data_IF_521411902245
#
_entry.id   IF_521411902245
#
_cell.length_a   1.000
_cell.length_b   1.000
_cell.length_c   1.000
_cell.angle_alpha   90.00
_cell.angle_beta   90.00
_cell.angle_gamma   90.00
#
_symmetry.space_group_name_H-M   'P 1'
#
loop_
_entity.id
_entity.type
_entity.pdbx_description
1 polymer ?
#
# COMPACT_ATOMS: atom_id res chain seq x y z
N UNK A 1 -13.56 17.16 0.96
CA UNK A 1 -13.34 17.05 2.04
C UNK A 1 -14.54 16.72 3.02
N UNK A 2 -15.32 16.26 3.53
CA UNK A 2 -16.07 16.29 5.04
C UNK A 2 -16.12 16.39 6.38
N UNK A 3 -16.19 17.71 6.55
CA UNK A 3 -15.91 17.73 8.25
C UNK A 3 -16.60 16.98 9.14
N UNK A 4 -17.96 16.63 9.02
CA UNK A 4 -18.80 15.93 9.41
C UNK A 4 -18.41 14.36 9.92
N UNK A 5 -17.92 13.72 8.53
CA UNK A 5 -17.26 12.48 8.09
C UNK A 5 -16.03 12.63 9.32
N UNK A 6 -15.00 13.53 9.36
CA UNK A 6 -13.93 13.24 9.73
C UNK A 6 -14.05 13.64 11.55
N UNK A 7 -14.99 14.28 11.73
CA UNK A 7 -15.44 14.30 13.03
C UNK A 7 -16.07 13.17 13.87
N UNK A 8 -16.78 12.50 12.81
CA UNK A 8 -17.82 11.23 13.28
C UNK A 8 -16.71 10.47 13.67
N UNK A 9 -15.67 10.13 12.92
CA UNK A 9 -14.62 8.71 12.34
C UNK A 9 -13.60 9.18 13.98
N UNK A 10 -13.47 10.40 14.18
CA UNK A 10 -12.45 10.78 14.86
C UNK A 10 -13.15 10.18 16.87
N UNK A 11 -14.33 10.79 16.57
CA UNK A 11 -14.87 10.38 17.74
C UNK A 11 -14.98 8.78 17.72
N UNK A 12 -15.10 8.31 16.84
CA UNK A 12 -15.22 6.19 17.34
C UNK A 12 -13.80 6.11 17.51
N UNK A 13 -12.34 6.57 17.36
CA UNK A 13 -11.10 6.10 17.64
C UNK A 13 -11.33 6.87 19.50
N UNK A 14 -11.19 7.78 19.37
CA UNK A 14 -11.18 8.24 21.18
C UNK A 14 -12.17 7.74 21.73
N UNK A 15 -13.13 6.73 21.77
CA UNK A 15 -14.05 6.00 22.00
C UNK A 15 -13.76 4.73 22.73
N UNK A 16 -12.36 4.38 21.75
CA UNK A 16 -11.28 3.22 22.20
C UNK A 16 -10.63 3.39 23.74
N UNK A 17 -11.25 2.25 24.22
CA UNK A 17 -10.25 2.11 25.87
C UNK A 17 -8.68 1.84 25.36
N UNK A 18 -8.07 1.38 24.49
CA UNK A 18 -6.84 0.81 24.55
C UNK A 18 -6.09 1.53 23.31
N UNK A 19 -6.86 3.21 22.72
CA UNK A 19 -5.65 3.97 22.07
C UNK A 19 -4.80 3.97 23.35
N UNK A 20 -3.49 4.66 22.42
CA UNK A 20 -2.62 5.12 22.99
C UNK A 20 -2.33 6.10 23.25
N UNK A 21 -1.99 6.86 24.70
CA UNK A 21 -1.87 8.02 25.38
C UNK A 21 -1.44 9.31 24.32
N UNK A 22 -0.05 8.58 23.47
CA UNK A 22 0.90 9.57 22.65
C UNK A 22 -0.36 9.94 21.30
N UNK A 23 -1.27 9.04 21.07
CA UNK A 23 -2.06 9.54 19.99
C UNK A 23 -3.50 10.39 20.06
N UNK A 24 -3.67 10.27 21.35
CA UNK A 24 -5.38 10.90 21.49
C UNK A 24 -5.27 12.53 21.83
N UNK A 25 -4.54 12.86 22.53
CA UNK A 25 -4.60 14.24 22.53
C UNK A 25 -4.31 15.22 20.69
N UNK A 26 -4.03 14.28 19.36
CA UNK A 26 -3.95 14.94 18.23
C UNK A 26 -5.92 14.20 17.95
N UNK A 27 -5.86 12.73 18.02
CA UNK A 27 -7.06 12.61 17.48
C UNK A 27 -8.22 13.36 18.06
N UNK A 28 -8.77 14.01 19.63
CA UNK A 28 -9.22 15.45 20.12
C UNK A 28 -9.27 16.01 19.27
N UNK A 29 -8.13 16.94 19.37
CA UNK A 29 -7.86 18.05 18.86
C UNK A 29 -8.10 18.23 16.75
N UNK A 30 -8.46 16.69 16.12
CA UNK A 30 -9.10 16.34 15.10
C UNK A 30 -10.90 16.68 15.55
N UNK A 31 -11.37 16.09 16.12
CA UNK A 31 -12.06 16.11 16.62
C UNK A 31 -13.02 17.67 16.91
N UNK A 32 -12.28 18.27 17.61
CA UNK A 32 -12.77 19.22 18.08
C UNK A 32 -12.69 20.72 16.60
N UNK A 33 -11.28 20.63 15.86
CA UNK A 33 -11.13 21.88 15.37
C UNK A 33 -11.73 21.19 13.74
N UNK A 34 -11.79 19.72 13.06
CA UNK A 34 -12.11 19.02 11.78
C UNK A 34 -11.07 19.77 11.02
N UNK A 35 -11.75 20.20 10.30
CA UNK A 35 -10.66 20.62 9.10
C UNK A 35 -10.00 21.86 9.04
N UNK A 36 -10.13 22.70 10.19
CA UNK A 36 -9.39 23.80 10.39
C UNK A 36 -8.10 23.36 11.07
N UNK A 37 -8.16 22.62 11.64
CA UNK A 37 -6.77 22.22 12.59
C UNK A 37 -6.02 22.45 11.32
N UNK A 38 -4.34 23.38 11.61
CA UNK A 38 -3.54 24.01 11.08
C UNK A 38 -2.04 23.34 11.76
N UNK A 39 -1.40 23.46 10.61
CA UNK A 39 0.04 22.76 10.87
C UNK A 39 0.66 23.04 12.48
N UNK A 40 0.51 24.52 12.90
CA UNK A 40 0.76 25.15 14.20
C UNK A 40 0.43 24.18 15.71
N UNK A 41 -0.89 24.19 14.87
CA UNK A 41 -2.16 23.31 16.08
C UNK A 41 -1.53 22.14 16.40
N UNK A 42 -1.11 21.34 15.04
CA UNK A 42 -0.59 19.98 15.36
C UNK A 42 1.12 19.88 16.23
N UNK A 43 1.51 20.91 15.24
CA UNK A 43 3.18 21.02 16.15
C UNK A 43 3.36 21.38 17.75
N UNK A 44 2.00 22.29 17.92
CA UNK A 44 1.72 23.04 19.57
C UNK A 44 1.53 21.35 20.34
N UNK A 45 0.43 20.44 19.75
CA UNK A 45 -0.08 19.37 20.96
C UNK A 45 1.10 18.19 20.82
N UNK A 46 2.02 18.44 20.00
CA UNK A 46 3.19 17.26 19.31
C UNK A 46 3.79 17.81 20.58
N UNK A 47 4.40 19.11 20.88
CA UNK A 47 5.01 19.24 21.75
C UNK A 47 4.86 19.60 22.83
N UNK A 48 3.45 19.60 23.66
CA UNK A 48 3.12 19.07 24.43
C UNK A 48 2.97 17.79 25.12
N UNK A 49 3.29 16.84 24.18
CA UNK A 49 3.54 15.62 24.27
C UNK A 49 5.14 15.03 24.77
N UNK A 50 6.04 16.24 24.53
CA UNK A 50 7.35 16.46 24.71
C UNK A 50 7.85 15.80 23.02
N UNK A 51 7.39 16.16 22.47
CA UNK A 51 8.22 15.77 20.87
C UNK A 51 9.02 16.73 20.51
N UNK A 52 9.96 17.00 19.96
CA UNK A 52 10.75 18.25 19.20
C UNK A 52 9.63 19.26 18.20
N UNK A 53 9.28 17.57 17.52
CA UNK A 53 8.82 18.36 15.97
C UNK A 53 7.73 16.90 15.41
N UNK A 54 7.24 17.49 14.32
CA UNK A 54 6.20 15.90 13.85
C UNK A 54 7.33 15.07 13.11
N UNK A 55 8.63 14.68 12.65
CA UNK A 55 9.25 14.04 12.39
C UNK A 55 9.45 13.22 13.41
N UNK A 56 9.80 13.79 14.22
CA UNK A 56 10.05 12.76 15.84
C UNK A 56 9.19 12.09 16.06
N UNK A 57 7.79 12.48 15.67
CA UNK A 57 6.41 11.94 16.49
C UNK A 57 5.78 11.04 14.99
N UNK A 58 6.52 10.91 13.89
CA UNK A 58 6.06 10.30 12.32
C UNK A 58 5.35 8.97 12.81
N UNK A 59 5.70 7.98 13.83
CA UNK A 59 5.29 6.88 13.96
C UNK A 59 3.90 6.66 14.45
N UNK A 60 3.43 7.81 15.88
CA UNK A 60 2.21 8.19 15.89
C UNK A 60 1.33 8.51 15.17
N UNK A 61 2.08 9.62 13.86
CA UNK A 61 1.02 10.08 13.21
C UNK A 61 0.86 9.33 12.12
N UNK A 62 1.57 8.57 11.96
CA UNK A 62 0.93 7.07 10.76
C UNK A 62 0.16 6.45 11.43
N UNK A 63 0.23 6.05 12.78
CA UNK A 63 -0.85 5.41 13.67
C UNK A 63 -2.29 5.74 13.87
N UNK A 64 -2.04 7.04 14.15
CA UNK A 64 -3.29 7.89 13.74
C UNK A 64 -3.98 7.82 12.37
N UNK A 65 -3.45 8.11 11.11
CA UNK A 65 -3.87 7.61 10.02
C UNK A 65 -4.66 6.62 9.74
N UNK A 66 -3.83 5.34 10.29
CA UNK A 66 -4.15 3.91 9.92
C UNK A 66 -5.55 3.51 10.96
N UNK A 67 -5.46 4.28 12.43
CA UNK A 67 -6.83 4.17 13.10
C UNK A 67 -7.96 4.85 12.11
N UNK A 68 -7.83 5.95 11.70
CA UNK A 68 -8.65 6.79 10.83
C UNK A 68 -9.60 5.92 9.67
N UNK A 69 -8.09 5.11 8.91
CA UNK A 69 -8.61 3.94 8.11
C UNK A 69 -9.17 3.11 8.17
N UNK A 70 -9.12 2.42 9.32
CA UNK A 70 -9.70 1.66 9.91
C UNK A 70 -10.89 1.80 9.90
N UNK A 71 -11.43 2.99 10.77
CA UNK A 71 -12.76 3.21 11.54
C UNK A 71 -13.44 3.69 10.14
N UNK A 72 -13.01 4.10 8.96
CA UNK A 72 -13.36 4.63 7.61
C UNK A 72 -14.18 3.07 7.03
N UNK A 73 -12.71 2.38 7.14
CA UNK A 73 -13.41 0.95 5.99
C UNK A 73 -15.00 0.13 6.95
N UNK A 74 -15.26 0.70 7.61
CA UNK A 74 -16.67 -0.43 8.42
C UNK A 74 -17.75 -0.08 7.60
N UNK A 75 -17.59 0.06 6.37
CA UNK A 75 -18.82 0.13 4.83
C UNK A 75 -18.29 -0.68 3.77
N UNK A 76 -16.72 -1.04 4.31
CA UNK A 76 -16.21 -2.17 3.25
C UNK A 76 -15.41 -1.52 2.17
N UNK A 77 -15.63 -0.39 1.60
CA UNK A 77 -15.59 0.94 0.92
C UNK A 77 -15.25 2.74 1.34
N UNK A 78 -14.23 2.77 0.65
CA UNK A 78 -13.63 4.20 1.12
C UNK A 78 -14.55 5.41 0.10
N UNK A 79 -15.23 6.09 0.97
CA UNK A 79 -15.70 7.11 -0.09
C UNK A 79 -15.16 8.35 -0.16
N UNK A 80 -15.41 8.99 -1.35
CA UNK A 80 -14.72 10.42 -1.57
C UNK A 80 -14.01 10.94 -0.68
N UNK A 81 -15.17 11.37 0.20
CA UNK A 81 -14.68 11.95 1.41
C UNK A 81 -13.48 11.98 2.46
N UNK A 82 -13.63 10.42 2.47
CA UNK A 82 -12.88 9.73 3.65
C UNK A 82 -11.59 9.90 2.85
N UNK A 83 -11.43 10.00 1.55
CA UNK A 83 -10.01 9.84 0.81
C UNK A 83 -9.07 11.04 0.72
N UNK A 84 -10.37 12.25 0.78
CA UNK A 84 -10.09 13.56 1.12
C UNK A 84 -9.86 13.75 2.09
N UNK A 85 -10.54 13.06 3.22
CA UNK A 85 -10.10 13.40 4.78
C UNK A 85 -8.37 12.92 5.22
N UNK A 86 -8.45 11.43 4.24
CA UNK A 86 -7.09 11.41 4.84
C UNK A 86 -5.70 11.60 4.07
N UNK A 87 -6.03 12.22 2.84
CA UNK A 87 -5.21 13.01 2.27
C UNK A 87 -4.95 14.21 3.40
N UNK A 88 -5.87 14.92 3.51
CA UNK A 88 -5.68 16.19 4.28
C UNK A 88 -4.78 15.67 6.35
N UNK A 89 -5.32 14.35 6.49
CA UNK A 89 -4.38 14.08 7.48
C UNK A 89 -3.30 14.03 7.32
N UNK A 90 -2.91 13.31 6.47
CA UNK A 90 -1.25 12.98 5.93
C UNK A 90 -0.46 14.06 5.76
N UNK A 91 -1.49 15.42 4.99
CA UNK A 91 -0.91 16.64 4.90
C UNK A 91 -0.44 17.28 6.45
N UNK A 92 -1.63 17.46 7.13
CA UNK A 92 -1.32 17.86 8.46
C UNK A 92 -0.26 17.82 9.32
N UNK A 93 -0.14 16.19 9.21
CA UNK A 93 0.53 15.41 10.25
C UNK A 93 2.09 15.24 9.48
N UNK A 94 2.40 15.84 7.79
CA UNK A 94 3.58 15.84 7.16
C UNK A 94 3.83 14.30 6.83
N UNK A 95 2.87 12.86 7.01
CA UNK A 95 3.03 12.18 6.54
C UNK A 95 3.11 11.85 5.30
N UNK A 96 4.22 11.00 4.31
CA UNK A 96 4.73 11.16 3.12
C UNK A 96 4.28 9.36 2.37
N UNK A 97 4.43 9.75 0.84
CA UNK A 97 4.76 8.48 0.49
C UNK A 97 5.46 7.88 0.50
N UNK A 98 5.76 6.24 1.09
CA UNK A 98 6.95 5.68 1.25
C UNK A 98 7.29 6.01 2.91
N UNK A 99 6.29 6.53 3.80
CA UNK A 99 6.68 6.69 5.19
C UNK A 99 5.84 5.31 5.90
N UNK A 100 4.59 4.74 5.17
CA UNK A 100 4.03 3.85 5.88
C UNK A 100 4.76 2.44 5.51
N UNK A 101 5.68 2.20 4.78
CA UNK A 101 7.27 1.78 4.46
C UNK A 101 8.45 1.04 5.39
N UNK A 102 8.50 2.19 6.10
CA UNK A 102 10.01 1.73 7.26
C UNK A 102 9.86 1.53 8.20
N UNK A 103 8.47 1.07 9.35
CA UNK A 103 8.30 0.35 9.70
C UNK A 103 7.80 -1.24 9.62
N UNK A 104 8.33 -2.23 10.15
CA UNK A 104 7.70 -3.43 9.76
C UNK A 104 6.40 -3.70 10.77
N UNK A 105 5.91 -3.27 11.57
CA UNK A 105 4.84 -3.15 12.60
C UNK A 105 3.68 -2.53 11.56
N UNK A 106 3.83 -1.01 11.10
CA UNK A 106 3.36 -0.44 10.34
C UNK A 106 2.92 -0.92 8.99
N UNK A 107 4.04 -1.96 7.97
CA UNK A 107 3.96 -2.73 7.31
C UNK A 107 2.87 -3.63 6.98
N UNK A 108 2.89 -4.38 7.89
CA UNK A 108 1.73 -5.57 8.76
C UNK A 108 0.25 -5.35 8.46
N UNK A 109 0.18 -3.76 9.22
CA UNK A 109 -0.87 -3.66 9.42
C UNK A 109 -1.65 -2.73 8.23
N UNK A 110 -0.90 -1.75 7.27
CA UNK A 110 -1.09 -2.02 6.04
C UNK A 110 -1.37 -3.01 5.11
N UNK A 111 -0.70 -4.22 5.31
CA UNK A 111 -0.68 -5.74 4.42
C UNK A 111 -2.21 -6.09 4.86
N UNK A 112 -2.80 -6.14 6.06
CA UNK A 112 -4.02 -6.32 6.47
C UNK A 112 -4.86 -5.59 6.00
N UNK A 113 -4.84 -4.58 6.43
CA UNK A 113 -6.20 -3.47 5.57
C UNK A 113 -6.46 -3.80 4.06
N UNK A 114 -4.84 -4.21 3.17
CA UNK A 114 -5.20 -4.22 1.88
C UNK A 114 -5.67 -5.53 1.59
N UNK A 115 -5.09 -6.33 2.30
CA UNK A 115 -5.43 -8.07 2.40
C UNK A 115 -7.28 -8.03 2.23
N UNK A 116 -7.43 -7.68 3.34
CA UNK A 116 -8.87 -7.29 3.71
C UNK A 116 -9.70 -6.79 2.72
N UNK A 117 -9.74 -5.79 2.51
CA UNK A 117 -10.21 -4.89 1.35
C UNK A 117 -10.54 -6.02 -0.29
N UNK A 118 -9.19 -6.51 -0.43
CA UNK A 118 -8.77 -7.15 -2.01
C UNK A 118 -10.13 -8.15 -1.53
N UNK A 119 -9.73 -9.18 0.03
CA UNK A 119 -10.94 -10.49 -0.14
C UNK A 119 -12.21 -9.87 -0.32
N UNK A 120 -12.63 -8.66 0.42
CA UNK A 120 -14.05 -8.31 -0.27
C UNK A 120 -14.46 -7.95 -1.80
N UNK A 121 -13.26 -7.59 -2.21
CA UNK A 121 -13.86 -7.40 -3.92
C UNK A 121 -13.54 -8.42 -4.28
N UNK A 122 -13.37 -10.08 -3.99
CA UNK A 122 -12.90 -10.81 -4.78
C UNK A 122 -14.22 -11.88 -4.44
N UNK A 123 -14.62 -11.76 -3.40
CA UNK A 123 -15.96 -12.88 -2.25
C UNK A 123 -17.20 -12.39 -3.58
N UNK A 124 -17.15 -11.38 -3.80
CA UNK A 124 -18.93 -10.12 -3.92
C UNK A 124 -19.41 -11.34 -5.45
N UNK A 125 -18.38 -11.04 -6.06
CA UNK A 125 -18.76 -11.55 -7.49
C UNK A 125 -17.21 -12.21 -8.49
N UNK A 126 -17.54 -12.80 -9.53
CA UNK A 126 -16.60 -13.28 -10.97
C UNK A 126 -16.09 -12.06 -11.21
N UNK A 127 -16.68 -11.32 -11.63
CA UNK A 127 -16.28 -9.55 -12.35
C UNK A 127 -15.58 -8.62 -11.20
N UNK A 128 -14.84 -8.23 -11.46
CA UNK A 128 -14.23 -6.93 -11.35
C UNK A 128 -14.73 -5.58 -11.85
N UNK A 129 -15.33 -4.65 -10.93
CA UNK A 129 -16.45 -3.56 -11.72
C UNK A 129 -15.54 -2.51 -11.71
N UNK A 130 -15.98 -1.17 -12.50
CA UNK A 130 -15.24 -0.12 -12.05
C UNK A 130 -14.87 0.67 -10.81
N UNK A 131 -15.87 0.53 -10.05
CA UNK A 131 -15.90 0.94 -8.54
C UNK A 131 -14.62 0.26 -7.96
N UNK A 132 -14.99 -0.92 -7.93
CA UNK A 132 -13.47 -2.34 -7.28
C UNK A 132 -12.41 -1.65 -8.04
N UNK A 133 -12.26 -1.83 -9.27
CA UNK A 133 -11.12 -0.97 -9.90
C UNK A 133 -10.13 -0.03 -9.58
N UNK A 134 -11.50 1.34 -9.48
CA UNK A 134 -10.86 2.44 -8.48
C UNK A 134 -10.63 2.22 -7.49
N UNK A 135 -11.61 1.41 -6.16
CA UNK A 135 -11.07 1.50 -4.95
C UNK A 135 -10.04 1.04 -5.02
N UNK A 136 -9.25 -0.30 -5.85
CA UNK A 136 -7.82 -0.39 -5.38
C UNK A 136 -6.50 0.16 -5.86
N UNK A 137 -7.10 1.59 -6.76
CA UNK A 137 -6.30 2.44 -7.16
C UNK A 137 -6.26 3.07 -6.12
N UNK A 138 -7.23 3.53 -5.11
CA UNK A 138 -7.36 4.27 -4.08
C UNK A 138 -6.08 3.91 -3.33
N UNK A 139 -6.72 2.61 -2.86
CA UNK A 139 -5.96 1.75 -1.59
C UNK A 139 -4.38 2.09 -1.84
N UNK A 140 -3.69 1.63 -3.22
CA UNK A 140 -2.55 2.10 -3.68
C UNK A 140 -1.77 3.20 -3.61
N UNK A 141 -3.10 4.64 -3.79
CA UNK A 141 -2.40 5.82 -3.43
C UNK A 141 -2.01 6.24 -2.22
N UNK A 142 -2.99 6.03 -1.67
CA UNK A 142 -3.26 6.18 0.16
C UNK A 142 -2.31 5.61 1.12
N UNK A 143 -1.71 4.34 0.41
CA UNK A 143 -0.41 3.84 1.30
C UNK A 143 0.49 4.50 0.27
N UNK A 144 0.67 4.70 -0.91
CA UNK A 144 1.94 4.98 -1.41
C UNK A 144 2.43 3.82 -2.11
N UNK A 145 2.16 2.91 -2.48
CA UNK A 145 2.64 1.52 -2.93
C UNK A 145 2.72 1.93 -4.33
N UNK A 146 3.68 1.21 -4.69
CA UNK A 146 3.86 0.94 -6.38
C UNK A 146 3.09 0.18 -6.66
N UNK A 147 2.82 0.31 -7.84
CA UNK A 147 1.88 -0.98 -8.54
C UNK A 147 2.31 -2.17 -8.29
N UNK A 148 4.15 -2.41 -8.64
CA UNK A 148 4.14 -3.94 -8.19
C UNK A 148 3.96 -4.20 -6.66
N UNK A 149 4.40 -3.47 -5.67
CA UNK A 149 4.17 -3.85 -4.05
C UNK A 149 2.36 -4.21 -4.09
N UNK A 150 1.66 -3.71 -5.07
CA UNK A 150 0.42 -3.77 -4.58
C UNK A 150 -0.18 -5.55 -5.35
N UNK A 151 0.42 -5.31 -6.58
CA UNK A 151 -0.12 -6.16 -7.39
C UNK A 151 0.33 -7.73 -6.65
N UNK A 152 1.55 -7.78 -5.42
CA UNK A 152 1.77 -8.58 -4.63
C UNK A 152 0.88 -9.53 -3.77
N UNK A 153 0.17 -8.07 -3.36
CA UNK A 153 -1.87 -8.72 -2.49
C UNK A 153 -2.15 -8.80 -3.60
N UNK A 154 -2.93 -8.07 -4.45
CA UNK A 154 -4.06 -8.59 -5.69
C UNK A 154 -3.91 -10.13 -6.42
N UNK A 155 -2.63 -10.17 -6.82
CA UNK A 155 -2.73 -11.55 -6.45
C UNK A 155 -2.81 -12.67 -5.97
N UNK A 156 -2.08 -12.30 -4.59
CA UNK A 156 -2.16 -13.88 -3.57
C UNK A 156 -3.72 -13.56 -3.06
N UNK A 157 -4.75 -12.28 -3.32
CA UNK A 157 -5.98 -12.70 -2.27
C UNK A 157 -6.80 -13.14 -3.85
N UNK A 158 -6.26 -13.03 -5.30
CA UNK A 158 -7.20 -13.22 -6.52
C UNK A 158 -7.10 -15.06 -6.36
N UNK A 159 -5.74 -15.61 -6.38
CA UNK A 159 -5.38 -16.83 -6.46
C UNK A 159 -6.23 -17.51 -5.26
N UNK A 160 -6.21 -17.15 -3.79
CA UNK A 160 -7.16 -17.67 -3.07
C UNK A 160 -8.41 -17.85 -3.22
N UNK A 161 -9.12 -16.76 -3.80
CA UNK A 161 -10.54 -16.55 -4.23
C UNK A 161 -10.44 -18.01 -5.40
N UNK A 162 -10.04 -17.45 -6.02
CA UNK A 162 -9.72 -19.18 -7.21
C UNK A 162 -9.51 -20.24 -7.03
N UNK A 163 -8.92 -20.70 -5.82
CA UNK A 163 -9.03 -22.11 -5.04
C UNK A 163 -9.79 -22.12 -4.55
N UNK A 164 -10.92 -21.10 -3.77
CA UNK A 164 -12.42 -21.34 -3.44
C UNK A 164 -13.36 -21.40 -4.38
N UNK A 165 -13.05 -21.35 -5.72
CA UNK A 165 -14.06 -21.44 -6.86
C UNK A 165 -14.20 -20.41 -7.15
N UNK A 166 -13.93 -19.37 -7.02
CA UNK A 166 -14.54 -18.42 -7.76
C UNK A 166 -14.17 -18.28 -9.17
N UNK A 167 -14.30 -17.39 -10.21
CA UNK A 167 -14.04 -17.93 -11.49
C UNK A 167 -13.75 -16.31 -12.56
N UNK A 168 -12.63 -15.71 -11.80
CA UNK A 168 -12.14 -14.29 -11.73
C UNK A 168 -11.72 -14.05 -13.20
N UNK A 169 -12.87 -13.77 -13.91
CA UNK A 169 -12.79 -13.30 -15.07
C UNK A 169 -11.58 -11.69 -15.24
N UNK A 170 -10.83 -11.63 -16.64
CA UNK A 170 -9.31 -10.49 -16.38
C UNK A 170 -8.64 -10.25 -15.76
N UNK A 171 -8.21 -11.13 -14.92
CA UNK A 171 -7.29 -10.65 -13.64
C UNK A 171 -5.72 -10.07 -14.42
N UNK A 172 -5.26 -10.32 -15.49
CA UNK A 172 -4.66 -9.56 -16.21
C UNK A 172 -4.79 -8.53 -17.04
N UNK A 173 -5.87 -7.74 -17.18
CA UNK A 173 -6.36 -6.17 -16.87
C UNK A 173 -5.91 -5.38 -15.88
N UNK A 174 -5.16 -4.51 -16.60
CA UNK A 174 -4.75 -3.21 -16.27
C UNK A 174 -5.45 -1.94 -16.23
N UNK A 175 -5.76 -1.68 -15.07
CA UNK A 175 -6.42 -0.28 -15.04
C UNK A 175 -5.55 0.91 -14.91
N UNK A 176 -5.55 1.50 -15.58
CA UNK A 176 -4.82 2.55 -15.63
C UNK A 176 -5.87 4.29 -15.67
N UNK A 177 -5.36 4.70 -14.51
CA UNK A 177 -5.51 6.26 -14.68
C UNK A 177 -4.93 7.51 -15.24
N UNK A 178 -5.94 7.69 -16.33
CA UNK A 178 -5.11 8.91 -17.20
C UNK A 178 -6.72 9.77 -17.20
N UNK A 179 -6.12 11.28 -16.65
CA UNK A 179 -6.75 12.33 -16.62
C UNK A 179 -8.41 11.89 -16.10
N UNK A 180 -8.45 11.29 -15.00
CA UNK A 180 -9.32 10.84 -14.01
C UNK A 180 -10.13 9.80 -15.01
N UNK A 181 -10.18 9.69 -15.66
CA UNK A 181 -10.36 8.29 -16.45
C UNK A 181 -10.22 7.09 -16.02
N UNK A 182 -10.75 5.76 -16.45
CA UNK A 182 -10.05 4.53 -15.40
C UNK A 182 -10.27 3.35 -17.25
N UNK A 183 -9.39 3.83 -17.91
CA UNK A 183 -8.63 2.80 -19.11
C UNK A 183 -8.29 1.48 -18.64
N UNK A 184 -9.14 0.36 -19.63
CA UNK A 184 -8.52 -0.91 -19.47
C UNK A 184 -7.53 -0.94 -20.24
N UNK A 185 -6.35 -1.60 -20.29
CA UNK A 185 -5.37 -2.29 -20.98
C UNK A 185 -5.01 -3.18 -20.89
N UNK A 186 -4.39 -3.72 -21.90
CA UNK A 186 -3.92 -5.27 -21.71
C UNK A 186 -2.11 -5.17 -21.91
N UNK A 187 -1.61 -5.85 -20.79
CA UNK A 187 -0.07 -6.29 -20.45
C UNK A 187 0.63 -6.27 -21.45
N UNK A 188 1.82 -5.91 -21.77
CA UNK A 188 2.88 -6.17 -22.44
C UNK A 188 4.27 -6.51 -21.49
N UNK A 189 4.81 -7.68 -21.92
CA UNK A 189 5.88 -7.97 -21.39
C UNK A 189 7.30 -7.28 -22.12
N UNK A 190 7.03 -6.56 -23.02
CA UNK A 190 8.48 -5.69 -23.63
C UNK A 190 7.73 -4.49 -22.76
N UNK A 191 9.94 -4.41 -22.04
CA UNK A 191 10.06 -3.74 -21.33
C UNK A 191 10.46 -2.39 -22.44
N UNK A 192 9.68 -1.09 -22.15
CA UNK A 192 9.92 0.03 -22.83
C UNK A 192 11.32 0.48 -22.88
N UNK A 193 11.99 1.19 -23.88
CA UNK A 193 13.09 1.57 -24.13
C UNK A 193 13.83 2.39 -23.12
N UNK A 194 12.84 3.92 -22.62
CA UNK A 194 12.75 4.70 -22.24
C UNK A 194 13.35 3.86 -20.33
N UNK A 195 11.99 2.95 -20.09
CA UNK A 195 12.36 1.91 -19.17
C UNK A 195 13.88 1.83 -18.57
N UNK A 196 14.19 1.10 -19.74
CA UNK A 196 16.05 0.18 -20.03
C UNK A 196 16.77 1.20 -19.75
N UNK A 197 16.43 2.69 -20.26
CA UNK A 197 17.60 3.97 -19.99
C UNK A 197 17.73 4.12 -18.88
N UNK A 198 16.58 4.30 -18.22
CA UNK A 198 16.48 4.71 -16.71
C UNK A 198 17.19 3.99 -16.09
N UNK A 199 16.84 2.60 -16.14
CA UNK A 199 17.34 1.30 -15.36
C UNK A 199 19.10 1.10 -15.42
N UNK A 200 19.27 1.62 -16.21
CA UNK A 200 20.72 1.15 -16.66
C UNK A 200 21.50 2.24 -16.19
N UNK A 201 21.00 3.87 -16.35
CA UNK A 201 21.43 4.73 -15.38
C UNK A 201 21.82 4.43 -14.06
N UNK A 202 20.56 4.06 -13.41
CA UNK A 202 20.45 3.59 -11.96
C UNK A 202 21.43 2.57 -11.94
N UNK A 203 21.55 1.67 -12.39
CA UNK A 203 21.93 0.53 -11.57
C UNK A 203 23.71 0.41 -12.32
N UNK A 204 23.96 1.36 -13.44
CA UNK A 204 25.51 1.36 -13.69
C UNK A 204 25.69 0.41 -14.44
N UNK A 205 25.07 -0.13 -15.77
CA UNK A 205 24.70 -1.04 -16.65
C UNK A 205 25.67 -2.39 -15.66
N UNK A 206 25.50 -2.27 -14.81
CA UNK A 206 26.21 -3.32 -14.26
C UNK A 206 25.18 -4.57 -13.28
N UNK A 207 25.62 -5.61 -12.96
CA UNK A 207 24.62 -6.76 -12.21
C UNK A 207 24.41 -6.22 -10.99
N UNK A 208 23.09 -5.82 -10.48
CA UNK A 208 23.07 -5.61 -9.57
C UNK A 208 23.27 -6.57 -7.73
N UNK A 209 23.19 -7.60 -8.44
CA UNK A 209 23.39 -8.83 -7.33
C UNK A 209 24.94 -9.24 -7.31
N UNK A 210 25.42 -8.89 -8.35
CA UNK A 210 27.25 -9.51 -8.34
C UNK A 210 28.28 -8.67 -8.95
N UNK A 211 27.76 -7.94 -9.42
CA UNK A 211 28.66 -6.53 -9.85
C UNK A 211 29.00 -6.85 -11.06
N UNK A 212 28.61 -8.02 -12.28
CA UNK A 212 28.76 -7.91 -13.02
C UNK A 212 28.65 -7.59 -14.47
N UNK A 213 29.28 -6.86 -15.31
CA UNK A 213 29.07 -6.44 -17.01
C UNK A 213 28.81 -6.60 -17.49
N UNK A 214 29.09 -8.55 -17.95
CA UNK A 214 29.02 -9.58 -19.21
C UNK A 214 27.91 -10.27 -18.90
N UNK A 215 27.50 -10.27 -20.39
CA UNK A 215 25.58 -10.76 -20.44
C UNK A 215 24.89 -10.04 -19.87
N UNK A 216 24.58 -8.99 -19.68
CA UNK A 216 23.27 -7.89 -18.93
C UNK A 216 22.29 -7.90 -19.62
N UNK A 217 20.82 -8.48 -18.81
CA UNK A 217 20.05 -8.84 -19.54
C UNK A 217 19.05 -7.66 -18.59
N UNK A 218 18.20 -7.03 -18.78
CA UNK A 218 17.21 -6.49 -17.87
C UNK A 218 16.09 -7.38 -17.52
N UNK A 219 15.56 -7.53 -16.01
CA UNK A 219 14.79 -8.70 -15.61
C UNK A 219 13.74 -7.85 -14.23
N UNK A 220 12.74 -8.64 -14.47
CA UNK A 220 11.28 -7.89 -13.47
C UNK A 220 12.20 -8.30 -11.59
N UNK A 221 12.10 -7.68 -10.98
CA UNK A 221 12.03 -7.58 -9.48
C UNK A 221 11.12 -8.49 -9.25
N UNK A 222 9.52 -8.25 -10.04
CA UNK A 222 8.56 -8.74 -9.33
C UNK A 222 8.37 -9.38 -10.79
N UNK A 223 8.60 -10.98 -10.85
CA UNK A 223 8.22 -11.48 -12.44
C UNK A 223 7.08 -11.33 -12.97
N UNK A 224 7.56 -10.81 -14.86
CA UNK A 224 5.96 -10.09 -15.48
C UNK A 224 4.66 -11.78 -14.99
N UNK A 225 5.03 -12.67 -15.12
CA UNK A 225 4.14 -14.01 -14.86
C UNK A 225 3.24 -13.82 -13.41
N UNK A 226 4.23 -13.16 -12.45
CA UNK A 226 3.63 -12.60 -11.34
C UNK A 226 2.74 -11.37 -11.20
N UNK A 227 2.79 -11.24 -12.20
CA UNK A 227 2.25 -9.84 -12.08
C UNK A 227 3.11 -8.29 -12.38
N UNK A 228 4.48 -8.49 -12.05
CA UNK A 228 5.29 -7.06 -12.50
C UNK A 228 5.02 -6.50 -13.58
N UNK A 229 4.95 -5.21 -13.05
CA UNK A 229 5.01 -4.40 -14.77
C UNK A 229 6.11 -4.19 -15.46
N UNK A 230 6.14 -3.30 -15.73
CA UNK A 230 7.23 -2.75 -16.69
C UNK A 230 7.92 -1.11 -16.11
N UNK A 231 7.69 -0.83 -14.88
CA UNK A 231 7.81 0.44 -14.53
C UNK A 231 9.48 0.15 -14.35
N UNK A 232 10.33 1.53 -13.88
CA UNK A 232 11.25 1.65 -13.42
C UNK A 232 11.86 1.35 -12.65
N UNK A 233 10.91 0.94 -11.54
CA UNK A 233 10.54 0.48 -9.98
C UNK A 233 11.22 -1.32 -9.94
N UNK A 234 10.70 -1.97 -10.97
CA UNK A 234 10.08 -3.10 -10.82
C UNK A 234 11.23 -3.98 -12.02
N UNK A 235 11.92 -3.22 -12.12
CA UNK A 235 13.32 -3.20 -13.76
C UNK A 235 14.17 -3.34 -12.92
N UNK A 236 15.67 -4.56 -13.41
CA UNK A 236 16.66 -4.10 -12.59
C UNK A 236 17.63 -4.94 -13.54
N UNK A 237 18.93 -4.57 -13.65
CA UNK A 237 20.08 -4.69 -14.30
C UNK A 237 20.57 -6.52 -13.64
N UNK A 238 20.83 -7.82 -14.29
CA UNK A 238 21.11 -8.47 -13.96
C UNK A 238 22.19 -9.26 -14.91
N UNK A 239 23.20 -9.86 -14.54
CA UNK A 239 24.00 -10.60 -15.55
C UNK A 239 22.83 -12.12 -15.61
N UNK A 240 23.60 -12.96 -16.69
CA UNK A 240 22.69 -14.31 -17.46
C UNK A 240 22.44 -15.02 -16.16
N UNK A 241 23.74 -15.06 -15.92
CA UNK A 241 24.18 -15.90 -14.75
C UNK A 241 22.72 -16.00 -13.38
N UNK A 242 22.98 -14.75 -12.72
CA UNK A 242 22.04 -14.70 -11.63
C UNK A 242 20.57 -14.33 -12.40
N UNK A 243 20.60 -13.92 -13.35
CA UNK A 243 18.53 -13.46 -14.21
C UNK A 243 18.36 -15.05 -13.91
N UNK A 244 18.95 -16.26 -14.67
CA UNK A 244 18.80 -17.68 -14.38
C UNK A 244 18.56 -18.08 -12.75
N UNK A 245 19.47 -17.99 -11.84
CA UNK A 245 19.49 -18.23 -10.73
C UNK A 245 17.96 -18.00 -10.12
N UNK A 246 18.07 -16.33 -10.41
CA UNK A 246 16.65 -15.94 -9.87
C UNK A 246 15.28 -16.62 -10.27
N UNK A 247 15.32 -16.65 -11.42
CA UNK A 247 14.31 -17.77 -12.06
C UNK A 247 12.97 -16.80 -11.66
N UNK A 248 11.79 -17.33 -11.36
CA UNK A 248 10.26 -17.01 -11.11
C UNK A 248 10.37 -16.11 -9.42
N UNK A 249 11.91 -16.01 -8.69
CA UNK A 249 11.66 -15.45 -7.29
C UNK A 249 11.38 -14.12 -7.29
N UNK A 250 10.96 -14.11 -5.97
CA UNK A 250 10.52 -12.59 -6.22
C UNK A 250 11.44 -12.44 -4.83
N UNK A 251 12.81 -12.12 -4.93
CA UNK A 251 13.63 -11.89 -4.03
C UNK A 251 13.08 -11.68 -2.67
N UNK A 252 13.40 -10.44 -1.94
CA UNK A 252 12.81 -9.99 -0.95
C UNK A 252 11.86 -9.71 -0.01
N UNK A 253 10.64 -10.17 -1.22
CA UNK A 253 9.27 -9.92 -1.16
C UNK A 253 8.76 -11.40 -0.95
N UNK A 254 9.21 -12.72 -1.67
CA UNK A 254 9.43 -13.74 -1.19
C UNK A 254 9.44 -14.45 0.45
N UNK A 255 10.31 -13.69 1.10
CA UNK A 255 10.56 -13.57 2.59
C UNK A 255 9.81 -13.01 2.95
N UNK A 256 9.00 -11.65 2.67
CA UNK A 256 7.63 -11.04 2.83
C UNK A 256 6.50 -11.70 2.90
N UNK A 257 6.27 -12.60 1.58
CA UNK A 257 5.23 -13.70 2.05
C UNK A 257 5.12 -14.76 2.55
N UNK A 258 7.20 -15.43 2.81
CA UNK A 258 6.96 -16.53 3.77
C UNK A 258 6.70 -16.06 5.64
N UNK A 259 6.62 -14.46 5.57
CA UNK A 259 6.81 -14.15 6.96
C UNK A 259 4.82 -13.55 7.26
N UNK A 260 4.78 -13.54 5.72
CA UNK A 260 2.72 -13.68 6.16
C UNK A 260 2.05 -14.59 6.17
N UNK A 261 2.80 -15.73 5.35
CA UNK A 261 2.28 -16.74 5.77
C UNK A 261 2.48 -17.40 7.29
N UNK A 262 3.06 -17.47 8.00
CA UNK A 262 3.89 -17.24 9.43
C UNK A 262 2.45 -16.79 10.40
N UNK A 263 2.41 -15.49 9.72
CA UNK A 263 1.46 -14.71 10.55
C UNK A 263 -0.43 -15.51 10.45
N UNK A 264 -0.66 -15.90 9.09
CA UNK A 264 -1.79 -16.53 9.10
C UNK A 264 -2.06 -17.74 10.21
N UNK A 265 -0.96 -18.67 9.70
CA UNK A 265 -0.76 -19.75 10.89
C UNK A 265 -1.00 -19.83 12.43
N UNK A 266 -0.67 -18.68 12.59
CA UNK A 266 -0.78 -17.90 13.94
C UNK A 266 -2.14 -17.80 14.86
N UNK A 267 -3.53 -17.40 14.10
CA UNK A 267 -4.22 -16.90 14.24
C UNK A 267 -5.05 -18.74 14.64
N UNK A 268 -4.67 -19.47 14.21
CA UNK A 268 -5.70 -20.81 14.14
C UNK A 268 -5.85 -21.48 15.46
N UNK A 269 -4.51 -21.44 16.26
CA UNK A 269 -4.47 -21.85 17.66
C UNK A 269 -4.82 -20.77 18.73
N UNK A 270 -6.00 -20.26 18.48
CA UNK A 270 -6.59 -19.76 19.65
C UNK A 270 -7.88 -20.37 19.60
N UNK A 271 -8.64 -21.65 19.70
CA UNK A 271 -9.54 -21.95 20.43
C UNK A 271 -8.91 -22.95 21.41
N UNK A 272 -9.18 -23.03 22.33
CA UNK A 272 -9.82 -23.56 23.33
C UNK A 272 -9.98 -22.86 25.04
#
# INVERSE_FOLDING_TARGET
MNETELKWVFSLIISKKDLDENILPLAELFYEKGIAVTKKDTLSAVKDLGFKNLKDYKENSISLIIHYIYNSLNDNKLTQAEKENIRFLKMALEVKEGDFGKNKKVKTEVANIIKTQLRLIYIDDDKIDKEEALHKVDLQEIFGLSYDEFSVFDKFEAQLAIQRGARLENLDTVVHYSDGLVEESSRSRTIPQEVKDKVWNRDGGRCVLCGSNELIEFDHIIPFSKGGSNTYRNIQVLCQSCNRSKSDSIGEVDDFLDELDYLDESEDYIED
#
